data_IF_546841598459
#
_entry.id   IF_546841598459
#
_cell.length_a   1.000
_cell.length_b   1.000
_cell.length_c   1.000
_cell.angle_alpha   90.00
_cell.angle_beta   90.00
_cell.angle_gamma   90.00
#
_symmetry.space_group_name_H-M   'P 1'
#
loop_
_entity.id
_entity.type
_entity.pdbx_description
1 polymer ?
#
# COMPACT_ATOMS: atom_id res chain seq x y z
N UNK A 1 -53.65 30.18 -15.76
CA UNK A 1 -52.99 29.88 -14.45
C UNK A 1 -52.23 29.12 -13.75
N UNK A 2 -51.14 29.26 -13.74
CA UNK A 2 -50.06 28.48 -14.03
C UNK A 2 -49.66 27.28 -12.45
N UNK A 3 -49.29 26.13 -12.71
CA UNK A 3 -49.54 24.92 -11.75
C UNK A 3 -48.59 23.94 -12.06
N UNK A 4 -47.41 24.09 -12.80
CA UNK A 4 -46.69 22.80 -13.18
C UNK A 4 -45.69 22.70 -10.92
N UNK A 5 -46.17 21.03 -10.66
CA UNK A 5 -45.36 20.73 -9.58
C UNK A 5 -44.61 19.94 -10.06
N UNK A 6 -42.98 20.86 -9.60
CA UNK A 6 -42.22 19.91 -10.45
C UNK A 6 -41.21 19.55 -8.58
N UNK A 7 -41.83 18.40 -8.51
CA UNK A 7 -40.83 17.06 -7.31
C UNK A 7 -40.12 17.62 -7.55
N UNK A 8 -38.51 17.67 -6.76
CA UNK A 8 -37.35 17.62 -7.48
C UNK A 8 -36.74 16.38 -6.30
N UNK A 9 -36.67 15.48 -6.74
CA UNK A 9 -36.05 14.21 -6.06
C UNK A 9 -34.31 14.25 -5.52
N UNK A 10 -34.00 14.59 -4.51
CA UNK A 10 -32.86 14.72 -4.46
C UNK A 10 -32.11 13.95 -3.81
N UNK A 11 -31.66 12.71 -5.17
CA UNK A 11 -30.65 11.45 -5.06
C UNK A 11 -29.18 11.96 -3.97
N UNK A 12 -28.93 11.77 -2.70
CA UNK A 12 -27.78 12.28 -2.12
C UNK A 12 -27.11 10.53 -2.35
N UNK A 13 -26.37 10.51 -3.70
CA UNK A 13 -25.62 9.74 -3.50
C UNK A 13 -24.26 9.66 -2.82
N UNK A 14 -24.14 8.78 -1.81
CA UNK A 14 -23.28 8.53 -1.16
C UNK A 14 -21.95 7.69 -1.74
N UNK A 15 -21.08 8.60 -2.19
CA UNK A 15 -19.86 8.16 -2.77
C UNK A 15 -18.74 7.69 -1.70
N UNK A 16 -18.87 6.37 -1.72
CA UNK A 16 -17.82 5.93 -0.79
C UNK A 16 -16.55 6.27 -1.09
N UNK A 17 -15.73 7.36 -0.52
CA UNK A 17 -14.41 7.29 -0.72
C UNK A 17 -13.72 5.90 -0.21
N UNK A 18 -12.72 5.37 -0.46
CA UNK A 18 -12.15 3.76 -0.35
C UNK A 18 -10.71 4.89 0.38
N UNK A 19 -11.01 5.46 1.34
CA UNK A 19 -9.68 5.29 1.90
C UNK A 19 -9.16 4.34 2.09
N UNK A 20 -7.28 4.25 1.38
CA UNK A 20 -6.66 3.55 1.55
C UNK A 20 -5.46 3.71 2.72
N UNK A 21 -6.22 2.52 3.42
CA UNK A 21 -5.24 2.67 4.84
C UNK A 21 -4.40 1.73 4.50
N UNK A 22 -2.85 2.87 5.44
CA UNK A 22 -1.89 2.06 5.31
C UNK A 22 -1.88 0.76 6.41
N UNK A 23 -1.31 -0.70 6.00
CA UNK A 23 -1.05 -1.45 6.77
C UNK A 23 0.44 -2.08 6.96
N UNK A 24 0.25 -2.63 8.36
CA UNK A 24 1.82 -2.97 8.67
C UNK A 24 2.58 -4.35 8.76
N UNK A 25 2.97 -5.34 8.44
CA UNK A 25 3.78 -6.25 8.68
C UNK A 25 4.94 -6.33 9.01
N UNK A 26 5.74 -7.60 9.49
CA UNK A 26 7.17 -7.70 10.37
C UNK A 26 7.40 -8.93 9.97
N UNK A 27 8.52 -9.34 9.14
CA UNK A 27 9.06 -10.35 8.15
C UNK A 27 10.25 -10.81 7.81
N UNK A 28 10.99 -11.44 7.71
CA UNK A 28 12.70 -11.91 7.30
C UNK A 28 12.64 -11.67 5.64
N UNK A 29 13.66 -10.66 5.39
CA UNK A 29 13.85 -10.71 4.01
C UNK A 29 14.71 -11.94 3.10
N UNK A 30 13.71 -12.93 2.12
CA UNK A 30 13.98 -14.19 1.88
C UNK A 30 14.86 -13.73 0.68
N UNK A 31 14.59 -12.25 -0.60
CA UNK A 31 15.06 -11.77 -1.62
C UNK A 31 15.33 -10.46 -1.79
N UNK A 32 15.96 -9.93 -2.63
CA UNK A 32 15.97 -8.45 -2.79
C UNK A 32 16.15 -8.37 -4.41
N UNK A 33 15.25 -7.75 -4.96
CA UNK A 33 15.35 -7.55 -6.47
C UNK A 33 15.75 -6.31 -6.78
N UNK A 34 17.30 -5.65 -6.80
CA UNK A 34 17.74 -4.74 -7.35
C UNK A 34 17.49 -3.96 -8.13
N UNK A 35 16.93 -4.45 -9.65
CA UNK A 35 16.49 -4.01 -11.03
C UNK A 35 15.29 -3.60 -10.47
N UNK A 36 14.79 -4.30 -9.61
CA UNK A 36 12.49 -4.08 -9.90
C UNK A 36 12.20 -3.33 -8.68
N UNK A 37 13.26 -2.92 -7.81
CA UNK A 37 13.33 -2.06 -6.41
C UNK A 37 12.19 -2.83 -5.57
N UNK A 38 12.57 -4.15 -5.10
CA UNK A 38 11.60 -4.92 -4.45
C UNK A 38 12.32 -5.45 -3.56
N UNK A 39 11.58 -6.20 -2.17
CA UNK A 39 11.71 -7.05 -1.39
C UNK A 39 11.04 -8.35 -1.27
N UNK A 40 11.44 -9.30 -1.32
CA UNK A 40 10.78 -10.61 -0.72
C UNK A 40 10.65 -10.95 0.59
N UNK A 41 9.25 -11.04 1.37
CA UNK A 41 9.70 -11.86 2.77
C UNK A 41 9.68 -13.75 2.74
N UNK A 42 10.21 -14.14 3.64
CA UNK A 42 10.18 -15.27 3.73
C UNK A 42 8.34 -15.89 3.60
N UNK A 43 7.32 -15.17 3.81
CA UNK A 43 6.14 -15.24 3.85
C UNK A 43 5.45 -15.49 2.22
N UNK A 44 6.62 -15.12 1.21
CA UNK A 44 6.33 -15.12 -0.55
C UNK A 44 5.76 -13.38 -0.78
N UNK A 45 5.87 -12.57 0.25
CA UNK A 45 5.21 -11.35 -0.34
C UNK A 45 5.90 -10.97 -0.43
N UNK A 46 6.20 -10.17 -1.51
CA UNK A 46 6.93 -8.62 -2.27
C UNK A 46 6.01 -7.67 -2.19
N UNK A 47 6.91 -6.83 -1.61
CA UNK A 47 7.03 -5.05 -1.51
C UNK A 47 7.98 -4.41 -2.13
N UNK A 48 7.31 -3.59 -3.15
CA UNK A 48 8.25 -2.24 -3.99
C UNK A 48 8.97 -1.68 -2.98
N UNK A 49 9.78 -1.05 -3.35
CA UNK A 49 10.83 -0.29 -2.13
C UNK A 49 10.39 1.18 -2.00
N UNK A 50 10.28 1.89 -0.91
CA UNK A 50 9.57 3.29 -0.71
C UNK A 50 11.23 4.46 -2.17
N UNK A 51 11.30 5.50 -2.61
CA UNK A 51 11.81 6.52 -2.49
C UNK A 51 12.58 6.74 -1.48
N UNK A 52 14.01 6.43 -1.79
CA UNK A 52 15.11 7.02 -0.86
C UNK A 52 15.27 5.58 -0.14
N UNK A 53 15.48 4.23 0.19
CA UNK A 53 15.56 3.28 -0.04
C UNK A 53 16.35 2.46 -1.02
N UNK A 54 17.48 2.57 -0.97
CA UNK A 54 18.15 1.75 -1.67
C UNK A 54 18.03 0.15 -1.29
N UNK A 55 18.48 -0.72 -2.09
CA UNK A 55 18.34 -2.50 -2.57
C UNK A 55 19.11 -2.88 -1.65
N UNK A 56 20.68 -2.32 -1.55
CA UNK A 56 21.64 -2.19 -1.23
C UNK A 56 21.98 -2.19 0.45
N UNK A 57 20.87 -1.26 1.06
CA UNK A 57 20.95 -1.33 2.49
C UNK A 57 20.31 -2.33 2.75
N UNK A 58 19.43 -3.07 2.73
CA UNK A 58 19.12 -4.04 3.05
C UNK A 58 19.68 -5.55 3.16
N UNK A 59 19.35 -6.28 3.78
CA UNK A 59 20.37 -7.86 3.67
C UNK A 59 19.11 -8.95 3.84
N UNK A 60 19.12 -10.14 2.60
CA UNK A 60 18.97 -11.49 3.27
C UNK A 60 18.91 -11.86 4.85
N UNK A 61 17.69 -12.42 5.01
CA UNK A 61 18.21 -13.05 6.64
C UNK A 61 17.89 -11.47 7.44
N UNK A 62 17.68 -10.07 7.10
CA UNK A 62 17.03 -9.61 8.40
C UNK A 62 16.02 -8.94 8.36
N UNK A 63 16.04 -9.09 9.66
CA UNK A 63 14.41 -8.72 10.04
C UNK A 63 13.54 -7.48 9.77
N UNK A 64 12.65 -7.11 9.28
CA UNK A 64 12.40 -5.62 9.35
C UNK A 64 10.96 -5.64 9.36
N UNK A 65 10.33 -4.76 9.39
CA UNK A 65 8.37 -4.13 9.98
C UNK A 65 8.81 -3.23 8.69
N UNK A 66 7.59 -3.49 7.94
CA UNK A 66 6.97 -2.68 6.37
C UNK A 66 5.54 -2.24 6.90
N UNK A 67 6.09 -0.87 6.47
CA UNK A 67 4.57 -0.12 6.29
C UNK A 67 3.92 0.12 4.87
N UNK A 68 3.03 -0.01 4.37
CA UNK A 68 2.92 -0.59 2.84
C UNK A 68 1.30 -0.52 2.62
N UNK A 69 1.21 0.07 1.28
CA UNK A 69 -0.72 0.41 0.95
C UNK A 69 -0.66 -0.70 -0.54
N UNK A 70 -2.10 -0.99 -0.35
CA UNK A 70 -1.78 -1.21 -2.31
C UNK A 70 -2.47 -0.53 -3.03
N UNK A 71 -1.19 -0.59 -4.10
CA UNK A 71 -1.79 0.24 -5.23
C UNK A 71 -1.42 -0.51 -6.49
N UNK A 72 -2.77 -0.24 -7.45
CA UNK A 72 -3.12 -1.19 -8.68
C UNK A 72 -3.14 -2.76 -8.34
N UNK A 73 -3.40 -3.01 -7.17
CA UNK A 73 -2.56 -4.75 -7.03
C UNK A 73 -1.37 -5.01 -6.51
N UNK A 74 -0.56 -4.23 -6.27
CA UNK A 74 0.98 -4.44 -5.79
C UNK A 74 1.15 -3.42 -4.47
N UNK A 75 2.29 -4.33 -3.50
CA UNK A 75 2.49 -4.02 -2.66
C UNK A 75 3.35 -3.00 -2.50
N UNK A 76 2.90 -1.44 -1.94
CA UNK A 76 3.97 -0.66 -2.31
C UNK A 76 4.10 -0.46 -0.55
N UNK A 77 5.48 -0.24 -0.15
CA UNK A 77 5.85 0.20 0.89
C UNK A 77 6.07 1.62 0.86
N UNK A 78 5.56 1.88 2.50
CA UNK A 78 5.89 3.42 2.54
C UNK A 78 6.94 3.47 3.54
N UNK A 79 7.59 2.69 4.11
CA UNK A 79 8.61 2.52 5.11
C UNK A 79 9.01 1.07 5.31
N UNK A 80 10.14 1.00 5.57
CA UNK A 80 11.18 -0.81 5.59
C UNK A 80 12.07 0.28 6.95
N UNK A 81 11.75 -0.79 8.26
CA UNK A 81 12.73 -0.49 9.33
C UNK A 81 12.89 -2.04 9.68
N UNK A 82 14.23 -1.62 10.76
CA UNK A 82 14.39 -3.35 11.49
C UNK A 82 13.73 -3.55 12.19
N UNK A 83 13.25 -4.38 12.70
CA UNK A 83 12.24 -4.73 13.42
C UNK A 83 13.14 -4.68 15.06
N UNK A 84 12.56 -4.48 15.76
CA UNK A 84 12.18 -3.83 16.92
C UNK A 84 12.80 -5.53 17.54
#
# INVERSE_FOLDING_TARGET
MKKSVITAAMIIAIASANVAYAKATTGTIASIDKKGDSITLSDGKTFSLPEGIEAETLKVGEKVTITYSTKAGKLAASSIQPAK
#
